data_IF_318049398578
#
_entry.id   IF_318049398578
#
_cell.length_a   1.000
_cell.length_b   1.000
_cell.length_c   1.000
_cell.angle_alpha   90.00
_cell.angle_beta   90.00
_cell.angle_gamma   90.00
#
_symmetry.space_group_name_H-M   'P 1'
#
loop_
_entity.id
_entity.type
_entity.pdbx_description
1 polymer ?
#
# COMPACT_ATOMS: atom_id res chain seq x y z
N UNK A 1 -51.44 37.52 30.76
CA UNK A 1 -51.22 36.67 32.14
C UNK A 1 -49.39 36.18 31.16
N UNK A 2 -48.76 37.07 31.12
CA UNK A 2 -48.03 37.74 32.30
C UNK A 2 -46.58 36.73 32.64
N UNK A 3 -45.13 36.92 31.72
CA UNK A 3 -43.60 36.61 32.74
C UNK A 3 -43.85 35.07 32.64
N UNK A 4 -42.27 34.88 32.90
CA UNK A 4 -41.18 35.66 32.56
C UNK A 4 -40.11 35.13 32.27
N UNK A 5 -38.97 35.70 32.27
CA UNK A 5 -37.47 35.35 31.66
C UNK A 5 -36.93 35.05 33.49
N UNK A 6 -35.63 33.66 33.17
CA UNK A 6 -34.76 33.57 33.99
C UNK A 6 -33.71 33.12 33.52
N UNK A 7 -32.35 33.10 33.35
CA UNK A 7 -31.31 33.60 33.49
C UNK A 7 -31.01 33.06 35.04
N UNK A 8 -30.11 32.22 35.81
CA UNK A 8 -28.93 32.59 35.95
C UNK A 8 -27.30 31.59 35.76
N UNK A 9 -25.95 32.27 35.58
CA UNK A 9 -24.91 32.23 36.34
C UNK A 9 -24.10 31.13 36.83
N UNK A 10 -23.27 30.72 36.08
CA UNK A 10 -22.07 30.00 37.06
C UNK A 10 -21.88 30.63 38.40
N UNK A 11 -20.53 29.63 39.00
CA UNK A 11 -19.05 29.96 38.90
C UNK A 11 -18.55 28.68 39.49
N UNK A 12 -17.43 29.08 38.89
CA UNK A 12 -15.82 28.89 39.61
C UNK A 12 -15.55 27.43 39.44
N UNK A 13 -13.85 27.99 39.37
CA UNK A 13 -12.53 27.08 38.75
C UNK A 13 -11.97 26.83 40.27
N UNK A 14 -11.84 25.09 40.71
CA UNK A 14 -10.40 25.41 41.41
C UNK A 14 -9.40 24.34 40.86
N UNK A 15 -8.65 24.74 40.60
CA UNK A 15 -7.37 23.99 40.38
C UNK A 15 -6.87 23.05 41.57
N UNK A 16 -5.94 22.09 41.36
CA UNK A 16 -4.82 21.29 41.85
C UNK A 16 -3.82 20.71 41.28
N UNK A 17 -2.70 20.95 41.07
CA UNK A 17 -1.82 20.45 40.60
C UNK A 17 -1.69 19.22 41.88
N UNK A 18 -1.32 17.64 41.18
CA UNK A 18 -0.15 17.11 41.79
C UNK A 18 0.82 16.54 40.47
N UNK A 19 1.93 17.18 40.66
CA UNK A 19 2.71 16.05 40.25
C UNK A 19 3.43 14.75 40.95
N UNK A 20 3.32 13.86 39.74
CA UNK A 20 3.59 12.40 40.26
C UNK A 20 4.73 12.34 39.24
N UNK A 21 5.96 12.61 39.86
CA UNK A 21 7.65 12.02 39.37
C UNK A 21 6.97 10.27 39.27
N UNK A 22 7.63 9.62 38.74
CA UNK A 22 7.44 8.16 39.18
C UNK A 22 9.29 7.93 39.23
N UNK A 23 10.06 7.71 40.49
CA UNK A 23 11.35 7.67 40.98
C UNK A 23 11.52 5.73 40.37
N UNK A 24 12.18 5.51 39.07
CA UNK A 24 12.94 4.26 39.44
C UNK A 24 14.35 3.84 39.91
N UNK A 25 14.57 3.26 41.14
CA UNK A 25 15.38 3.16 42.29
C UNK A 25 16.92 2.52 40.89
N UNK A 26 17.79 2.82 41.05
CA UNK A 26 18.92 2.67 40.53
C UNK A 26 19.35 1.22 40.47
N UNK A 27 20.13 0.69 39.06
CA UNK A 27 21.61 0.01 39.80
C UNK A 27 22.95 0.44 39.18
N UNK A 28 23.58 1.08 39.58
CA UNK A 28 25.33 1.51 39.35
C UNK A 28 26.26 -0.14 39.57
N UNK A 29 26.75 -0.61 38.73
CA UNK A 29 28.26 -1.19 38.88
C UNK A 29 28.73 -1.73 37.57
N UNK A 30 29.53 -0.69 36.73
CA UNK A 30 31.36 -1.04 37.02
C UNK A 30 31.84 -2.00 35.31
N UNK A 31 32.10 -0.87 34.94
CA UNK A 31 33.58 -0.83 34.07
C UNK A 31 34.44 -1.84 34.46
N UNK A 32 34.79 -2.91 33.36
CA UNK A 32 36.04 -3.61 33.64
C UNK A 32 36.70 -3.14 32.66
N UNK A 33 37.84 -3.21 33.09
CA UNK A 33 39.30 -2.89 31.60
C UNK A 33 39.98 -3.68 31.24
N UNK A 34 39.79 -3.99 30.22
CA UNK A 34 41.56 -4.16 29.65
C UNK A 34 42.17 -5.04 30.18
N UNK A 35 42.67 -6.73 29.65
CA UNK A 35 43.68 -7.35 29.88
C UNK A 35 44.12 -7.75 28.22
N UNK A 36 44.90 -7.11 28.24
CA UNK A 36 45.83 -7.75 27.25
C UNK A 36 46.79 -9.21 27.59
N UNK A 37 46.52 -10.28 26.55
CA UNK A 37 47.67 -11.00 26.66
C UNK A 37 47.69 -11.91 25.34
N UNK A 38 49.06 -11.81 25.18
CA UNK A 38 50.11 -12.09 23.95
C UNK A 38 49.65 -13.60 23.18
N UNK A 39 49.80 -13.54 21.46
CA UNK A 39 50.54 -15.00 21.08
C UNK A 39 49.73 -15.26 20.51
N UNK A 40 49.53 -15.39 18.64
CA UNK A 40 48.88 -16.55 17.87
C UNK A 40 48.65 -16.06 16.83
N UNK A 41 49.41 -15.85 15.97
CA UNK A 41 49.60 -15.94 14.37
C UNK A 41 49.36 -16.90 13.43
N UNK A 42 48.22 -17.26 12.95
CA UNK A 42 47.50 -18.18 12.15
C UNK A 42 47.24 -17.10 10.89
N UNK A 43 48.54 -17.10 10.05
CA UNK A 43 48.35 -16.78 8.64
C UNK A 43 47.18 -17.38 7.97
N UNK A 44 46.38 -17.28 6.80
CA UNK A 44 45.43 -18.31 6.23
C UNK A 44 44.89 -17.01 4.55
N UNK A 45 45.18 -16.74 3.91
CA UNK A 45 44.89 -16.12 2.94
C UNK A 45 43.48 -16.72 2.20
N UNK A 46 42.54 -16.56 2.71
CA UNK A 46 41.32 -16.99 2.08
C UNK A 46 41.05 -16.49 0.87
N UNK A 47 41.16 -17.14 -0.52
CA UNK A 47 41.08 -17.33 -1.92
C UNK A 47 39.83 -17.13 -2.41
N UNK A 48 39.46 -16.25 -2.97
CA UNK A 48 38.13 -16.15 -3.78
C UNK A 48 37.26 -17.79 -4.63
N UNK A 49 37.89 -18.32 -4.50
CA UNK A 49 37.44 -19.51 -5.02
C UNK A 49 36.34 -20.58 -4.32
N UNK A 50 36.18 -19.77 -2.94
CA UNK A 50 35.56 -20.92 -2.20
C UNK A 50 33.89 -20.41 -2.25
N UNK A 51 33.45 -19.00 -2.60
CA UNK A 51 31.91 -18.61 -2.90
C UNK A 51 31.97 -18.89 -3.88
N UNK A 52 32.08 -18.94 -5.29
CA UNK A 52 31.69 -19.94 -6.75
C UNK A 52 30.95 -21.36 -6.03
N UNK A 53 31.38 -22.24 -4.89
CA UNK A 53 31.04 -23.47 -5.11
C UNK A 53 29.89 -23.32 -4.06
N UNK A 54 29.43 -22.58 -3.76
CA UNK A 54 28.25 -22.96 -2.91
C UNK A 54 26.89 -22.24 -3.25
N UNK A 55 27.31 -21.38 -4.78
CA UNK A 55 26.10 -20.79 -5.52
C UNK A 55 25.66 -22.25 -6.57
N UNK A 56 26.36 -23.08 -6.88
CA UNK A 56 26.58 -24.40 -7.98
C UNK A 56 25.50 -25.07 -7.36
N UNK A 57 24.64 -25.57 -6.00
CA UNK A 57 23.66 -26.34 -4.98
C UNK A 57 22.75 -26.21 -4.91
N UNK A 58 22.06 -24.77 -5.41
CA UNK A 58 20.74 -24.52 -4.90
C UNK A 58 19.99 -24.35 -6.02
N UNK A 59 20.38 -25.07 -7.33
CA UNK A 59 19.23 -25.08 -8.34
C UNK A 59 18.60 -26.17 -8.78
N UNK A 60 17.81 -26.50 -7.78
CA UNK A 60 16.79 -27.62 -8.15
C UNK A 60 15.63 -27.21 -7.66
N UNK A 61 15.07 -26.02 -7.90
CA UNK A 61 13.53 -25.38 -7.31
C UNK A 61 13.20 -24.76 -8.98
N UNK A 62 12.29 -26.00 -9.60
CA UNK A 62 11.54 -25.33 -11.17
C UNK A 62 10.50 -24.34 -10.52
N UNK A 63 10.33 -23.20 -11.17
CA UNK A 63 9.42 -22.14 -11.29
C UNK A 63 9.71 -20.62 -11.29
N UNK A 64 9.75 -20.13 -12.61
CA UNK A 64 10.42 -18.95 -13.27
C UNK A 64 11.41 -18.38 -12.86
N UNK A 65 12.13 -18.63 -14.22
CA UNK A 65 13.32 -17.78 -14.34
C UNK A 65 13.27 -16.28 -14.13
N UNK A 66 14.08 -15.16 -13.91
CA UNK A 66 13.79 -13.81 -13.92
C UNK A 66 13.97 -13.51 -15.67
N UNK A 67 12.47 -13.20 -16.06
CA UNK A 67 12.56 -12.34 -17.15
C UNK A 67 14.16 -11.25 -17.71
N UNK A 68 14.93 -11.89 -18.31
CA UNK A 68 15.71 -10.78 -19.07
C UNK A 68 15.52 -9.18 -18.58
N UNK A 69 15.98 -8.81 -18.37
CA UNK A 69 16.37 -7.27 -17.73
C UNK A 69 15.96 -6.90 -18.77
N UNK A 70 14.53 -5.88 -19.43
CA UNK A 70 14.16 -5.04 -20.30
C UNK A 70 14.12 -3.61 -19.80
N UNK A 71 15.34 -3.28 -20.58
CA UNK A 71 15.53 -1.35 -20.28
C UNK A 71 14.17 -1.11 -20.48
N UNK A 72 13.76 -0.65 -19.14
CA UNK A 72 12.48 -0.32 -18.70
C UNK A 72 12.44 1.50 -19.39
N UNK A 73 13.34 1.84 -20.33
CA UNK A 73 13.32 3.28 -20.81
C UNK A 73 11.78 2.87 -22.04
N UNK A 74 10.98 3.44 -21.94
CA UNK A 74 9.62 3.42 -22.55
C UNK A 74 10.10 3.88 -23.71
N UNK A 75 9.86 3.10 -24.58
CA UNK A 75 9.92 3.38 -25.95
C UNK A 75 9.44 4.41 -26.33
N UNK A 76 10.05 5.67 -26.88
CA UNK A 76 9.12 6.77 -27.50
C UNK A 76 8.41 6.81 -28.40
N UNK A 77 7.84 6.07 -28.99
CA UNK A 77 6.45 5.07 -29.47
C UNK A 77 5.79 4.65 -29.02
N UNK A 78 5.63 4.40 -27.62
CA UNK A 78 4.48 4.35 -26.59
C UNK A 78 3.28 5.67 -26.35
N UNK A 79 1.98 5.14 -27.13
CA UNK A 79 1.01 5.87 -27.21
C UNK A 79 -0.87 5.34 -26.19
N UNK A 80 -0.81 6.55 -26.25
CA UNK A 80 -2.61 5.98 -25.54
C UNK A 80 -2.27 5.97 -24.23
N UNK A 81 -4.05 5.74 -23.51
CA UNK A 81 -3.76 5.72 -21.94
C UNK A 81 -5.04 4.65 -22.10
N UNK A 82 -4.48 4.16 -21.19
CA UNK A 82 -5.47 2.45 -20.36
C UNK A 82 -6.34 2.69 -19.66
N UNK A 83 -7.07 2.03 -19.58
CA UNK A 83 -8.71 2.42 -18.48
C UNK A 83 -8.63 0.65 -18.14
N UNK A 84 -8.91 1.05 -16.91
CA UNK A 84 -9.03 -0.34 -15.58
C UNK A 84 -10.55 -0.05 -15.53
N UNK A 85 -11.41 -0.60 -15.47
CA UNK A 85 -12.50 -0.77 -14.89
C UNK A 85 -13.03 -2.11 -14.75
N UNK A 86 -14.06 -2.46 -14.16
CA UNK A 86 -14.33 -3.83 -13.93
C UNK A 86 -16.07 -3.53 -13.71
N UNK A 87 -17.10 -4.25 -14.05
CA UNK A 87 -18.36 -3.92 -13.62
C UNK A 87 -18.87 -4.80 -11.93
N UNK A 88 -18.05 -5.36 -11.59
CA UNK A 88 -18.00 -6.31 -10.37
C UNK A 88 -17.78 -4.86 -9.65
N UNK A 89 -16.84 -4.08 -9.54
CA UNK A 89 -16.52 -2.91 -8.26
C UNK A 89 -18.08 -2.31 -7.65
N UNK A 90 -19.25 -2.30 -8.37
CA UNK A 90 -20.34 -1.74 -8.20
C UNK A 90 -20.97 -2.34 -7.24
N UNK A 91 -20.80 -4.12 -6.72
CA UNK A 91 -21.01 -4.98 -6.03
C UNK A 91 -20.27 -4.56 -4.42
N UNK A 92 -19.70 -3.82 -4.52
CA UNK A 92 -18.99 -3.40 -2.91
C UNK A 92 -20.02 -2.51 -2.81
N UNK A 93 -20.98 -2.36 -1.60
CA UNK A 93 -21.44 -1.61 -1.04
C UNK A 93 -21.06 -1.33 0.96
N UNK A 94 -21.12 -0.36 1.39
CA UNK A 94 -21.15 -0.44 2.56
C UNK A 94 -22.35 0.45 3.38
N UNK A 95 -22.48 0.09 4.06
CA UNK A 95 -24.07 0.65 4.95
C UNK A 95 -23.74 1.61 5.40
N UNK A 96 -25.63 2.90 5.17
CA UNK A 96 -25.85 3.58 5.58
C UNK A 96 -24.91 4.10 6.87
N UNK A 97 -24.74 5.65 7.24
CA UNK A 97 -23.96 6.51 8.30
C UNK A 97 -25.51 7.24 9.00
N UNK A 98 -25.48 6.74 10.43
CA UNK A 98 -26.93 8.21 10.88
C UNK A 98 -27.67 8.41 9.88
N UNK A 99 -28.37 7.81 9.15
CA UNK A 99 -29.53 7.31 7.89
C UNK A 99 -28.77 8.22 7.07
N UNK A 100 -27.98 8.29 6.31
CA UNK A 100 -26.87 9.21 5.47
C UNK A 100 -26.57 7.98 4.55
N UNK A 101 -26.67 7.65 3.26
CA UNK A 101 -26.23 7.16 2.49
C UNK A 101 -24.84 7.07 2.97
N UNK A 102 -24.02 6.29 2.38
CA UNK A 102 -22.51 5.81 2.85
C UNK A 102 -21.31 6.84 1.78
N UNK A 103 -20.17 7.79 1.92
CA UNK A 103 -19.74 8.71 1.38
C UNK A 103 -18.91 7.48 0.26
N UNK A 104 -18.45 6.44 0.88
CA UNK A 104 -18.02 5.27 -0.16
C UNK A 104 -19.08 4.27 -0.92
N UNK A 105 -19.45 4.68 -1.63
CA UNK A 105 -20.74 4.14 -2.63
C UNK A 105 -20.10 4.02 -4.28
N UNK A 106 -20.86 3.01 -4.54
CA UNK A 106 -21.17 2.86 -6.35
C UNK A 106 -20.98 3.99 -6.90
N UNK A 107 -21.50 4.60 -6.88
CA UNK A 107 -22.21 6.21 -7.80
C UNK A 107 -20.78 6.71 -7.60
N UNK A 108 -19.74 6.29 -7.26
CA UNK A 108 -18.45 7.04 -7.38
C UNK A 108 -18.01 6.77 -8.77
N UNK A 109 -17.92 5.60 -8.92
CA UNK A 109 -17.51 4.92 -10.40
C UNK A 109 -18.58 4.84 -11.38
N UNK A 110 -19.65 5.07 -11.33
CA UNK A 110 -21.09 5.66 -12.36
C UNK A 110 -20.80 6.94 -12.94
N UNK A 111 -20.36 7.73 -11.38
CA UNK A 111 -20.01 9.30 -12.14
C UNK A 111 -18.82 9.71 -12.61
N UNK A 112 -17.87 8.84 -12.86
CA UNK A 112 -16.63 8.83 -13.34
C UNK A 112 -17.32 8.27 -14.46
N UNK A 113 -17.71 6.76 -15.05
CA UNK A 113 -18.51 6.45 -16.41
C UNK A 113 -19.12 7.22 -16.97
N UNK A 114 -19.72 8.04 -16.32
CA UNK A 114 -20.73 9.21 -17.13
C UNK A 114 -19.97 10.20 -17.44
N UNK A 115 -19.21 10.95 -16.75
CA UNK A 115 -17.75 11.92 -17.23
C UNK A 115 -17.13 11.82 -18.30
N UNK A 116 -16.51 10.60 -18.31
CA UNK A 116 -16.10 9.62 -19.85
C UNK A 116 -17.03 10.45 -20.60
N UNK A 117 -18.37 9.21 -20.70
CA UNK A 117 -19.07 9.16 -21.96
C UNK A 117 -19.20 10.78 -22.50
N UNK A 118 -19.58 11.36 -21.73
CA UNK A 118 -20.03 12.76 -21.65
C UNK A 118 -18.92 14.01 -22.68
N UNK A 119 -17.78 13.24 -22.14
CA UNK A 119 -16.48 13.62 -23.06
C UNK A 119 -16.04 12.95 -23.90
N UNK A 120 -16.54 12.06 -24.35
CA UNK A 120 -15.92 11.19 -25.50
C UNK A 120 -14.83 10.15 -25.34
N UNK A 121 -14.48 10.34 -23.81
CA UNK A 121 -12.98 9.79 -23.58
C UNK A 121 -13.02 8.29 -24.03
N UNK A 122 -14.24 7.72 -22.93
CA UNK A 122 -14.39 6.08 -23.61
C UNK A 122 -14.25 5.70 -24.96
N UNK A 123 -14.16 6.73 -25.88
CA UNK A 123 -13.46 6.53 -27.24
C UNK A 123 -12.13 6.43 -27.42
N UNK A 124 -11.33 7.21 -26.48
CA UNK A 124 -9.80 7.17 -26.40
C UNK A 124 -9.10 6.46 -25.97
N UNK A 125 -9.95 6.08 -24.28
CA UNK A 125 -9.31 4.88 -23.99
C UNK A 125 -9.31 3.35 -24.45
N UNK A 126 -8.03 3.18 -24.18
CA UNK A 126 -7.81 1.54 -23.80
C UNK A 126 -8.44 0.81 -23.14
N UNK A 127 -9.25 -0.23 -23.28
CA UNK A 127 -9.73 -0.85 -22.00
C UNK A 127 -8.59 -2.13 -21.47
N UNK A 128 -8.00 -1.99 -20.71
CA UNK A 128 -7.17 -3.15 -20.01
C UNK A 128 -7.32 -4.05 -19.23
N UNK A 129 -7.12 -5.08 -19.62
CA UNK A 129 -7.35 -6.30 -18.34
C UNK A 129 -6.79 -6.44 -17.11
N UNK A 130 -7.61 -6.73 -16.32
CA UNK A 130 -6.98 -7.39 -14.48
C UNK A 130 -6.14 -8.35 -15.06
N UNK A 131 -5.55 -8.11 -13.64
CA UNK A 131 -4.27 -9.47 -13.85
C UNK A 131 -5.05 -10.25 -13.41
N UNK A 132 -4.84 -11.71 -13.92
CA UNK A 132 -5.64 -13.13 -13.51
C UNK A 132 -5.85 -13.72 -12.13
N UNK A 133 -4.54 -13.28 -10.88
CA UNK A 133 -4.67 -14.08 -9.82
C UNK A 133 -3.67 -12.52 -8.96
N UNK A 134 -4.61 -11.87 -8.07
CA UNK A 134 -3.90 -10.57 -7.15
C UNK A 134 -3.48 -11.28 -6.36
N UNK A 135 -3.90 -12.43 -5.81
CA UNK A 135 -3.86 -13.19 -4.49
C UNK A 135 -2.55 -13.45 -3.77
N UNK A 136 -0.84 -13.80 -4.95
CA UNK A 136 0.17 -13.74 -4.79
C UNK A 136 1.11 -12.78 -4.43
N UNK A 137 0.33 -11.41 -4.99
CA UNK A 137 0.80 -10.22 -4.30
C UNK A 137 0.49 -9.77 -3.00
N UNK A 138 -0.84 -9.78 -3.11
CA UNK A 138 -1.71 -9.03 -1.39
C UNK A 138 -1.25 -10.10 -0.32
N UNK A 139 -0.91 -11.21 -0.66
CA UNK A 139 -0.05 -12.33 0.43
C UNK A 139 1.06 -11.86 0.95
N UNK A 140 2.22 -11.23 -0.29
CA UNK A 140 3.68 -10.76 -0.39
C UNK A 140 3.32 -9.85 0.47
N UNK A 141 2.28 -8.84 0.72
CA UNK A 141 2.21 -7.24 0.97
C UNK A 141 1.74 -6.89 2.30
N UNK A 142 0.36 -8.37 2.93
CA UNK A 142 -0.32 -8.07 3.68
C UNK A 142 -0.32 -9.76 4.54
N UNK A 143 -0.54 -9.57 5.99
CA UNK A 143 -0.48 -10.72 7.12
C UNK A 143 -1.20 -11.71 6.46
N UNK A 144 -0.90 -13.01 6.72
CA UNK A 144 -1.76 -13.81 6.64
C UNK A 144 -3.73 -13.84 7.51
N UNK A 145 -3.54 -12.93 8.71
CA UNK A 145 -4.40 -13.02 9.68
C UNK A 145 -5.57 -12.10 8.42
N UNK A 146 -4.77 -10.70 8.47
CA UNK A 146 -5.49 -9.96 7.69
C UNK A 146 -5.71 -9.97 6.27
N UNK A 147 -5.52 -10.88 5.27
CA UNK A 147 -6.09 -11.95 4.16
C UNK A 147 -7.23 -12.21 4.42
N UNK A 148 -7.23 -13.47 5.34
CA UNK A 148 -7.96 -14.01 5.71
C UNK A 148 -9.46 -13.46 6.45
N UNK A 149 -9.09 -12.31 6.98
CA UNK A 149 -9.83 -11.33 7.76
C UNK A 149 -10.89 -11.08 6.36
N UNK A 150 -9.98 -10.02 5.64
CA UNK A 150 -10.94 -9.31 4.67
C UNK A 150 -11.65 -9.82 3.95
N UNK A 151 -10.59 -11.29 3.13
CA UNK A 151 -11.88 -12.30 2.29
C UNK A 151 -12.87 -13.31 2.95
N UNK A 152 -13.20 -12.81 4.74
CA UNK A 152 -14.44 -13.42 4.53
C UNK A 152 -15.41 -12.78 5.35
N UNK A 153 -15.07 -11.25 4.11
CA UNK A 153 -16.37 -9.93 4.28
C UNK A 153 -16.53 -10.14 3.34
N UNK A 154 -18.50 -10.77 2.99
CA UNK A 154 -19.03 -11.12 1.89
C UNK A 154 -19.24 -9.88 0.87
N UNK A 155 -19.17 -10.24 -0.32
CA UNK A 155 -19.16 -8.96 -1.56
C UNK A 155 -17.70 -8.78 -1.51
N UNK A 156 -17.38 -8.20 -0.43
CA UNK A 156 -16.14 -6.89 -0.62
C UNK A 156 -15.14 -7.94 -0.42
N UNK A 157 -14.62 -8.66 0.20
CA UNK A 157 -13.49 -9.50 0.11
C UNK A 157 -12.83 -9.43 -1.04
N UNK A 158 -13.99 -9.90 -2.12
CA UNK A 158 -13.74 -10.88 -3.69
C UNK A 158 -13.48 -9.30 -4.24
N UNK A 159 -14.36 -8.21 -4.31
CA UNK A 159 -14.23 -6.84 -4.61
C UNK A 159 -12.94 -6.69 -4.69
N UNK A 160 -12.24 -6.37 -3.28
CA UNK A 160 -10.75 -6.19 -2.72
C UNK A 160 -9.84 -6.69 -3.69
N UNK A 161 -9.93 -8.02 -3.88
CA UNK A 161 -9.08 -9.12 -4.53
C UNK A 161 -8.66 -8.37 -6.06
N UNK A 162 -9.94 -7.82 -6.37
CA UNK A 162 -10.17 -7.24 -7.80
C UNK A 162 -9.57 -6.14 -8.08
N UNK A 163 -9.84 -4.93 -7.14
CA UNK A 163 -9.22 -3.78 -7.23
C UNK A 163 -7.86 -4.02 -7.20
N UNK A 164 -7.08 -4.70 -6.79
CA UNK A 164 -5.63 -5.19 -6.47
C UNK A 164 -4.90 -5.72 -7.87
N UNK A 165 -6.47 -6.74 -8.51
CA UNK A 165 -5.50 -7.15 -9.89
C UNK A 165 -5.87 -6.05 -11.09
N UNK A 166 -6.52 -4.81 -11.27
CA UNK A 166 -6.74 -4.07 -11.72
C UNK A 166 -5.42 -3.37 -11.44
N UNK A 167 -4.85 -2.52 -10.70
CA UNK A 167 -3.56 -1.90 -10.56
C UNK A 167 -2.83 -3.04 -11.41
N UNK A 168 -2.37 -4.34 -10.89
CA UNK A 168 -1.88 -5.10 -11.44
C UNK A 168 -1.76 -4.70 -12.99
N UNK A 169 -3.19 -4.90 -13.59
CA UNK A 169 -3.01 -5.22 -15.21
C UNK A 169 -2.49 -4.18 -15.90
N UNK A 170 -2.79 -3.01 -14.77
CA UNK A 170 -2.22 -1.40 -15.44
C UNK A 170 -0.92 -1.59 -14.77
N UNK A 171 -0.31 -2.00 -14.18
CA UNK A 171 1.30 -2.12 -14.18
C UNK A 171 2.04 -3.10 -15.37
N UNK A 172 1.29 -4.22 -15.48
CA UNK A 172 1.56 -5.10 -16.37
C UNK A 172 1.71 -4.44 -18.60
N UNK A 173 0.10 -3.75 -18.26
CA UNK A 173 0.12 -2.88 -19.66
C UNK A 173 1.07 -1.74 -19.63
N UNK A 174 1.64 -1.00 -18.65
CA UNK A 174 2.64 0.20 -19.41
C UNK A 174 3.98 -0.53 -19.22
N UNK A 175 4.12 -1.41 -18.19
CA UNK A 175 5.67 -2.33 -18.50
C UNK A 175 6.05 -3.01 -19.35
N UNK A 176 4.98 -3.07 -20.42
CA UNK A 176 5.01 -4.26 -21.85
C UNK A 176 5.11 -3.10 -22.80
N UNK A 177 4.79 -1.69 -22.48
CA UNK A 177 4.52 -0.94 -23.61
C UNK A 177 3.42 -1.25 -24.70
N UNK A 178 2.27 -1.70 -23.90
CA UNK A 178 0.26 -1.92 -24.42
C UNK A 178 -0.23 -0.18 -24.21
N UNK A 179 0.19 0.38 -23.25
CA UNK A 179 -0.08 1.99 -23.10
C UNK A 179 0.89 2.42 -23.06
N UNK A 180 1.01 3.83 -22.94
CA UNK A 180 2.28 4.72 -22.16
C UNK A 180 1.51 4.70 -20.95
N UNK A 181 0.51 4.93 -20.49
CA UNK A 181 -0.21 5.19 -19.06
C UNK A 181 -1.37 5.02 -18.92
N UNK A 182 -2.05 4.49 -17.61
CA UNK A 182 -3.74 3.86 -17.17
C UNK A 182 -3.91 4.71 -16.16
N UNK A 183 -5.16 5.25 -16.15
CA UNK A 183 -6.16 5.28 -15.36
C UNK A 183 -6.76 3.97 -14.71
N UNK A 184 -6.93 3.83 -13.24
CA UNK A 184 -7.33 2.95 -12.60
C UNK A 184 -8.33 3.26 -12.06
N UNK A 185 -9.56 3.00 -12.65
CA UNK A 185 -11.03 3.53 -11.77
C UNK A 185 -11.74 1.91 -11.15
N UNK A 186 -11.23 2.12 -9.85
CA UNK A 186 -10.68 0.74 -9.00
C UNK A 186 -11.92 1.37 -7.45
N UNK A 187 -12.07 0.44 -6.98
CA UNK A 187 -13.12 0.41 -5.94
C UNK A 187 -13.23 -1.41 -5.12
N UNK A 188 -12.63 -1.21 -4.01
CA UNK A 188 -12.64 0.00 -2.48
C UNK A 188 -11.24 0.50 -3.17
N UNK A 189 -11.25 1.44 -1.94
CA UNK A 189 -9.54 2.45 -2.18
C UNK A 189 -9.01 1.53 -1.36
N UNK A 190 -7.13 2.08 -1.18
CA UNK A 190 -6.29 1.17 -0.71
C UNK A 190 -5.18 2.02 0.32
N UNK A 191 -5.19 3.12 0.27
CA UNK A 191 -4.07 3.64 0.79
C UNK A 191 -3.61 3.80 2.36
N UNK A 192 -4.89 3.04 3.39
CA UNK A 192 -4.70 3.06 4.54
C UNK A 192 -5.10 1.54 5.45
N UNK A 193 -4.75 1.01 3.85
CA UNK A 193 -5.36 -0.66 4.59
C UNK A 193 -4.03 -0.93 5.19
N UNK A 194 -3.64 -1.18 6.32
CA UNK A 194 -2.56 -1.56 7.41
C UNK A 194 -3.09 -3.48 7.73
N UNK A 195 -2.36 -4.18 8.06
CA UNK A 195 -2.76 -5.30 8.83
C UNK A 195 -2.95 -5.04 9.98
N UNK A 196 -4.26 -4.99 10.22
CA UNK A 196 -5.56 -4.87 11.15
C UNK A 196 -6.62 -5.96 11.01
N UNK A 197 -6.61 -6.63 10.12
CA UNK A 197 -7.68 -7.58 9.41
C UNK A 197 -8.88 -6.71 9.50
N UNK A 198 -9.27 -5.32 9.58
CA UNK A 198 -10.29 -4.73 9.72
C UNK A 198 -10.40 -3.50 8.12
N UNK A 199 -10.89 -2.62 7.63
CA UNK A 199 -11.20 -1.63 7.00
C UNK A 199 -10.59 -0.54 7.65
N UNK A 200 -10.30 0.09 6.84
CA UNK A 200 -9.40 1.55 7.20
C UNK A 200 -9.74 2.63 6.28
N UNK A 201 -10.00 3.90 6.71
CA UNK A 201 -10.55 4.79 5.65
C UNK A 201 -11.13 3.86 4.28
N UNK A 202 -11.99 2.82 4.61
CA UNK A 202 -12.53 2.28 3.63
C UNK A 202 -11.55 1.38 2.66
N UNK A 203 -10.81 1.36 3.21
CA UNK A 203 -9.62 0.56 2.77
C UNK A 203 -9.64 -1.11 2.83
N UNK A 204 -9.30 -2.21 2.25
CA UNK A 204 -9.10 -3.62 2.52
C UNK A 204 -7.65 -3.62 1.82
N UNK A 205 -7.21 -3.69 0.92
CA UNK A 205 -5.37 -3.97 0.29
C UNK A 205 -5.04 -2.58 -0.20
N UNK A 206 -3.75 -2.66 -0.26
CA UNK A 206 -2.84 -1.06 -0.13
C UNK A 206 -2.48 -1.47 -1.43
N UNK A 207 -3.90 -1.16 -2.50
CA UNK A 207 -3.89 -1.33 -3.67
C UNK A 207 -2.08 -0.50 -4.77
N UNK A 208 -1.98 0.87 -4.21
CA UNK A 208 -0.78 1.17 -4.41
C UNK A 208 0.27 0.61 -4.27
N UNK A 209 0.99 -0.04 -3.11
CA UNK A 209 2.10 -0.61 -2.55
C UNK A 209 1.99 -1.61 -3.02
N UNK A 210 1.12 -2.28 -3.03
CA UNK A 210 1.10 -4.01 -3.89
C UNK A 210 1.73 -3.83 -5.07
N UNK A 211 0.96 -3.05 -6.09
CA UNK A 211 1.03 -2.62 -7.34
C UNK A 211 2.71 -2.09 -7.57
N UNK A 212 3.08 -1.28 -6.76
CA UNK A 212 4.30 -0.24 -6.85
C UNK A 212 5.77 -1.83 -6.62
N UNK A 213 5.48 -2.81 -5.58
CA UNK A 213 6.06 -4.31 -4.91
C UNK A 213 5.92 -5.16 -6.21
N UNK A 214 4.93 -5.39 -6.91
CA UNK A 214 4.32 -5.66 -8.04
C UNK A 214 5.62 -5.11 -9.41
N UNK A 215 5.53 -4.28 -9.64
CA UNK A 215 6.64 -3.26 -10.92
C UNK A 215 7.76 -3.31 -10.27
N UNK A 216 8.38 -3.40 -9.22
CA UNK A 216 9.82 -3.52 -8.83
C UNK A 216 10.20 -5.26 -9.11
N UNK A 217 9.21 -6.24 -8.68
CA UNK A 217 9.64 -7.44 -8.27
C UNK A 217 9.47 -8.28 -9.71
N UNK A 218 8.94 -8.05 -10.60
CA UNK A 218 8.31 -8.53 -11.86
C UNK A 218 8.46 -7.56 -13.09
N UNK A 219 8.82 -6.66 -13.10
CA UNK A 219 9.57 -5.77 -13.97
C UNK A 219 10.36 -4.82 -14.00
N UNK A 220 11.18 -5.24 -12.79
CA UNK A 220 12.32 -5.11 -12.64
C UNK A 220 12.33 -3.17 -12.29
N UNK A 221 11.62 -2.21 -12.21
CA UNK A 221 11.48 -1.05 -12.04
C UNK A 221 12.31 -0.82 -10.76
N UNK A 222 13.69 -0.02 -10.82
CA UNK A 222 14.48 0.02 -9.65
C UNK A 222 14.03 1.19 -8.39
N UNK A 223 13.47 2.36 -9.17
CA UNK A 223 12.60 3.34 -8.08
C UNK A 223 11.25 3.48 -8.90
N UNK A 224 10.69 3.94 -7.87
CA UNK A 224 9.27 4.30 -7.82
C UNK A 224 9.06 5.78 -7.07
N UNK A 225 8.37 6.14 -7.59
CA UNK A 225 7.66 7.58 -7.09
C UNK A 225 6.52 7.49 -7.04
N UNK A 226 5.25 7.52 -6.14
CA UNK A 226 4.02 7.18 -5.17
C UNK A 226 3.81 8.47 -5.10
N UNK A 227 3.06 9.56 -5.54
CA UNK A 227 2.61 10.48 -5.48
C UNK A 227 1.12 10.46 -4.84
N UNK A 228 0.75 10.92 -3.45
CA UNK A 228 -0.59 10.34 -2.82
C UNK A 228 -1.12 11.55 -2.78
N UNK A 229 -2.09 12.42 -3.42
CA UNK A 229 -2.54 13.62 -3.76
C UNK A 229 -4.06 13.44 -2.96
N UNK A 230 -4.49 11.99 -2.27
CA UNK A 230 -5.56 12.14 -1.65
C UNK A 230 -5.80 13.47 -0.37
N UNK A 231 -6.79 13.93 0.01
CA UNK A 231 -6.87 14.91 0.89
C UNK A 231 -6.65 14.02 2.26
N UNK A 232 -6.81 13.03 2.33
CA UNK A 232 -6.21 12.30 3.26
C UNK A 232 -4.80 11.37 3.52
N UNK A 233 -4.28 11.52 4.73
CA UNK A 233 -2.67 10.75 4.37
C UNK A 233 -3.24 9.06 4.26
N UNK A 234 -2.04 9.02 3.09
CA UNK A 234 -1.74 7.40 2.95
C UNK A 234 -0.79 6.58 4.04
N UNK A 235 -1.58 6.85 5.30
CA UNK A 235 -1.08 6.38 6.17
C UNK A 235 -0.31 4.84 6.10
N UNK A 236 -1.08 3.94 5.32
CA UNK A 236 -0.47 2.41 4.84
C UNK A 236 0.51 2.56 3.70
N UNK A 237 0.15 3.10 2.74
CA UNK A 237 1.62 3.31 1.71
C UNK A 237 2.86 3.85 2.47
N UNK A 238 2.70 5.12 3.23
CA UNK A 238 4.03 5.38 3.91
C UNK A 238 4.49 3.87 4.71
N UNK A 239 3.35 3.34 5.66
CA UNK A 239 4.13 2.36 6.27
C UNK A 239 4.80 1.43 5.78
N UNK A 240 3.93 1.21 4.15
CA UNK A 240 5.22 0.15 3.66
C UNK A 240 6.40 0.17 2.71
N UNK A 241 6.75 1.63 3.30
CA UNK A 241 8.00 1.81 2.12
C UNK A 241 8.82 3.03 3.33
N UNK A 242 8.13 3.36 4.47
CA UNK A 242 9.15 4.14 5.41
C UNK A 242 10.74 3.98 5.00
N UNK A 243 11.27 2.64 5.49
CA UNK A 243 12.56 2.47 5.57
C UNK A 243 13.01 2.38 4.07
N UNK A 244 12.19 2.28 2.97
CA UNK A 244 12.67 1.95 1.46
C UNK A 244 13.13 2.94 0.46
N UNK A 245 14.78 3.18 0.37
CA UNK A 245 14.89 3.98 -0.17
C UNK A 245 14.65 4.10 -1.80
N UNK A 246 14.19 2.81 -2.23
CA UNK A 246 13.91 2.53 -3.50
C UNK A 246 12.65 3.08 -4.30
N UNK A 247 11.41 3.40 -3.47
CA UNK A 247 10.31 3.87 -3.33
C UNK A 247 10.08 4.94 -2.51
N UNK A 248 10.01 6.11 -3.37
CA UNK A 248 9.89 7.93 -2.46
C UNK A 248 8.00 7.69 -2.63
N UNK A 249 7.58 7.88 -1.19
CA UNK A 249 6.49 8.35 -0.64
C UNK A 249 6.48 9.91 -1.08
N UNK A 250 5.13 10.13 -1.71
CA UNK A 250 5.41 11.98 -1.47
C UNK A 250 3.47 11.51 -1.26
N UNK A 251 3.13 12.50 0.24
CA UNK A 251 1.94 12.41 0.45
C UNK A 251 1.46 13.84 0.32
N UNK A 252 0.06 14.61 0.14
CA UNK A 252 -0.01 15.99 0.78
C UNK A 252 -1.51 15.37 1.24
N UNK A 253 -1.88 16.07 2.31
CA UNK A 253 -2.97 15.89 2.88
C UNK A 253 -3.41 16.96 4.22
N UNK A 254 -4.40 17.61 4.88
CA UNK A 254 -4.66 18.11 5.60
C UNK A 254 -4.40 17.73 6.85
#
# INVERSE_FOLDING_TARGET
MTHGMGSPEGPSFQGSDTNATLACPGQVATRRLLSLSSDGAISMTRTRRVFLRDLAKSLLAVGAMPRPFVNSASSPNQTGTGLVTDPRYIEHELPDRAGEPHPERPLRLIRIAQAFSERGLDSELTPLRLHPDSMPFIRRHHTPEHVDAVRQIEVTGGVAELAVAGALGAIDAVATGQVRNAFCALRPPGHHANNTGQEEGFCFYSNAAIAARYAQRWHGFEKILIVDWDYHHGNATQNAFYDDPSVLFFSAHD
#
